data_IF_296726983838
#
_entry.id   IF_296726983838
#
_cell.length_a   1.000
_cell.length_b   1.000
_cell.length_c   1.000
_cell.angle_alpha   90.00
_cell.angle_beta   90.00
_cell.angle_gamma   90.00
#
_symmetry.space_group_name_H-M   'P 1'
#
loop_
_entity.id
_entity.type
_entity.pdbx_description
1 polymer ?
#
# COMPACT_ATOMS: atom_id res chain seq x y z
N UNK A 1 23.37 -24.33 16.28
CA UNK A 1 23.06 -23.65 14.97
C UNK A 1 21.79 -23.63 15.55
N UNK A 2 21.11 -22.33 15.69
CA UNK A 2 19.68 -21.86 16.44
C UNK A 2 18.67 -21.81 15.37
N UNK A 3 17.84 -22.74 15.66
CA UNK A 3 16.50 -22.95 14.67
C UNK A 3 15.97 -21.53 14.89
N UNK A 4 15.79 -20.98 13.59
CA UNK A 4 15.17 -19.58 13.86
C UNK A 4 13.61 -20.18 13.28
N UNK A 5 12.68 -20.28 14.50
CA UNK A 5 11.61 -20.43 14.10
C UNK A 5 10.80 -19.46 14.04
N UNK A 6 10.29 -18.73 12.40
CA UNK A 6 9.01 -18.36 11.44
C UNK A 6 8.40 -18.02 12.71
N UNK A 7 7.60 -16.77 13.04
CA UNK A 7 5.97 -17.42 13.15
C UNK A 7 5.28 -16.83 12.10
N UNK A 8 4.65 -16.77 12.08
CA UNK A 8 3.21 -16.59 10.69
C UNK A 8 2.01 -15.80 11.25
N UNK A 9 1.45 -15.01 10.67
CA UNK A 9 0.25 -14.04 10.96
C UNK A 9 -0.62 -14.44 9.42
N UNK A 10 -1.76 -15.30 10.45
CA UNK A 10 -2.89 -15.38 9.61
C UNK A 10 -3.84 -14.27 9.05
N UNK A 11 -4.14 -13.82 8.13
CA UNK A 11 -5.08 -13.13 7.39
C UNK A 11 -6.21 -13.36 6.97
N UNK A 12 -7.58 -13.04 7.94
CA UNK A 12 -8.60 -13.94 7.69
C UNK A 12 -9.49 -12.67 6.81
N UNK A 13 -9.54 -11.71 7.28
CA UNK A 13 -10.74 -11.07 6.68
C UNK A 13 -9.84 -10.03 5.36
N UNK A 14 -10.93 -9.83 4.46
CA UNK A 14 -10.64 -9.48 3.26
C UNK A 14 -11.81 -8.24 3.08
N UNK A 15 -12.89 -8.37 3.69
CA UNK A 15 -14.28 -7.18 3.17
C UNK A 15 -13.59 -5.92 3.42
N UNK A 16 -12.58 -5.15 3.37
CA UNK A 16 -12.65 -3.92 3.00
C UNK A 16 -11.54 -3.51 2.43
N UNK A 17 -10.92 -5.21 0.96
CA UNK A 17 -9.90 -4.53 0.28
C UNK A 17 -10.73 -3.80 -0.72
N UNK A 18 -9.89 -2.93 -1.25
CA UNK A 18 -9.31 -1.24 -2.09
C UNK A 18 -8.88 -1.37 -3.16
N UNK A 19 -9.23 -1.24 -4.59
CA UNK A 19 -8.22 -1.15 -5.85
C UNK A 19 -7.46 0.34 -5.50
N UNK A 20 -6.26 0.26 -5.30
CA UNK A 20 -5.74 1.33 -5.73
C UNK A 20 -5.68 1.57 -7.44
N UNK A 21 -5.67 2.70 -7.61
CA UNK A 21 -4.84 3.18 -9.27
C UNK A 21 -3.23 3.01 -9.40
N UNK A 22 -2.85 2.61 -10.70
CA UNK A 22 -1.45 2.61 -10.41
C UNK A 22 -0.57 3.60 -10.21
N UNK A 23 -1.44 5.01 -11.00
CA UNK A 23 -1.10 6.34 -10.64
C UNK A 23 -0.68 6.65 -9.01
N UNK A 24 -1.76 6.51 -8.64
CA UNK A 24 -1.65 6.92 -6.86
C UNK A 24 -0.86 5.83 -6.63
N UNK A 25 -0.62 4.30 -6.82
CA UNK A 25 0.14 3.19 -6.28
C UNK A 25 1.81 4.10 -6.29
N UNK A 26 2.32 4.25 -7.59
CA UNK A 26 3.20 4.59 -7.71
C UNK A 26 3.59 6.29 -6.72
N UNK A 27 2.47 7.07 -7.04
CA UNK A 27 2.82 8.08 -6.11
C UNK A 27 2.74 8.20 -4.52
N UNK A 28 2.16 7.22 -4.45
CA UNK A 28 2.45 7.07 -2.85
C UNK A 28 3.67 6.34 -2.07
N UNK A 29 4.33 5.37 -3.34
CA UNK A 29 5.78 4.35 -2.66
C UNK A 29 6.27 6.14 -3.38
N UNK A 30 6.23 7.03 -3.77
CA UNK A 30 7.32 7.96 -3.62
C UNK A 30 7.12 8.79 -2.30
N UNK A 31 6.23 8.67 -2.17
CA UNK A 31 5.80 9.74 -0.75
C UNK A 31 5.95 8.52 0.46
N UNK A 32 6.38 7.37 0.16
CA UNK A 32 6.86 6.63 1.51
C UNK A 32 7.98 6.57 1.52
N UNK A 33 9.34 6.91 0.00
CA UNK A 33 10.35 6.93 0.26
C UNK A 33 10.98 8.57 0.79
N UNK A 34 10.33 9.50 0.44
CA UNK A 34 10.58 10.95 1.05
C UNK A 34 9.99 11.20 2.20
N UNK A 35 9.27 10.42 3.05
CA UNK A 35 9.14 10.14 4.28
C UNK A 35 10.02 9.54 5.36
N UNK A 36 10.74 8.39 4.52
CA UNK A 36 11.85 7.64 5.29
C UNK A 36 12.75 8.11 4.98
N UNK A 37 12.96 8.93 4.29
CA UNK A 37 14.16 9.63 3.84
C UNK A 37 14.54 11.10 4.62
N UNK A 38 13.09 11.78 5.07
CA UNK A 38 13.30 12.89 5.68
C UNK A 38 13.01 13.93 4.65
N UNK A 39 12.69 13.65 3.17
CA UNK A 39 13.17 14.66 2.46
C UNK A 39 11.60 15.76 2.21
N UNK A 40 11.56 16.82 2.50
CA UNK A 40 10.91 17.54 2.32
C UNK A 40 10.72 18.17 0.91
N UNK A 41 11.26 18.29 -0.13
CA UNK A 41 11.06 18.51 -1.42
C UNK A 41 10.13 17.37 -2.01
N UNK A 42 11.32 16.20 -1.84
CA UNK A 42 10.36 15.18 -2.55
C UNK A 42 9.05 14.71 -1.58
N UNK A 43 8.71 14.82 -0.60
CA UNK A 43 7.38 14.90 -0.36
C UNK A 43 6.39 15.54 -0.48
N UNK A 44 6.55 16.69 -1.04
CA UNK A 44 5.54 18.24 -1.73
C UNK A 44 5.61 17.48 -2.75
N UNK A 45 6.61 17.15 -3.59
CA UNK A 45 6.51 16.32 -5.41
C UNK A 45 5.10 15.79 -5.10
N UNK A 46 5.30 14.26 -4.15
CA UNK A 46 4.50 13.07 -4.10
C UNK A 46 3.32 13.17 -3.66
N UNK A 47 3.20 14.51 -2.80
CA UNK A 47 1.84 14.83 -2.39
C UNK A 47 0.90 15.32 -3.61
N UNK A 48 1.89 16.58 -4.63
CA UNK A 48 1.20 17.38 -5.47
C UNK A 48 1.04 16.10 -6.48
N UNK A 49 1.88 15.10 -6.42
CA UNK A 49 1.35 14.19 -7.32
C UNK A 49 0.33 13.26 -7.33
N UNK A 50 0.00 12.89 -5.82
CA UNK A 50 -0.80 12.35 -5.30
C UNK A 50 -2.35 13.09 -5.79
N UNK A 51 -2.40 14.29 -6.37
CA UNK A 51 -3.50 15.20 -6.38
C UNK A 51 -3.80 15.72 -4.74
N UNK A 52 -2.94 15.90 -3.62
CA UNK A 52 -3.53 16.28 -2.79
C UNK A 52 -3.16 17.51 -3.08
N UNK A 53 -4.21 18.74 -2.85
CA UNK A 53 -3.91 20.16 -2.95
C UNK A 53 -3.71 21.36 -1.37
N UNK A 54 -2.52 21.49 -1.66
CA UNK A 54 -2.42 22.18 -0.25
C UNK A 54 -2.36 23.50 -0.30
N UNK A 55 -2.25 24.39 0.97
CA UNK A 55 -1.75 25.77 1.11
C UNK A 55 -0.69 25.96 1.94
N UNK A 56 0.32 26.57 2.08
CA UNK A 56 1.20 27.24 2.74
C UNK A 56 1.16 28.46 2.47
N UNK A 57 1.34 29.55 4.12
CA UNK A 57 0.78 30.38 4.68
C UNK A 57 2.55 30.36 4.91
N UNK A 58 3.13 29.64 5.25
CA UNK A 58 4.29 29.84 6.18
C UNK A 58 5.99 29.69 5.12
N UNK A 59 6.65 30.36 6.21
CA UNK A 59 8.09 30.11 5.35
C UNK A 59 8.88 29.07 5.15
N UNK A 60 8.24 27.65 6.06
CA UNK A 60 8.93 26.53 5.92
C UNK A 60 7.72 25.46 5.79
N UNK A 61 7.47 25.93 4.26
CA UNK A 61 6.09 25.25 3.73
C UNK A 61 5.99 23.53 3.89
N UNK A 62 7.50 23.65 3.16
CA UNK A 62 7.73 22.26 2.43
C UNK A 62 8.33 21.06 3.35
N UNK A 63 8.65 21.85 4.64
CA UNK A 63 8.89 21.11 5.77
C UNK A 63 8.17 20.55 7.28
N UNK A 64 6.93 21.86 6.93
CA UNK A 64 5.31 21.43 7.72
C UNK A 64 5.06 20.65 6.23
N UNK A 65 4.73 20.65 5.06
CA UNK A 65 4.29 19.85 4.48
C UNK A 65 4.75 18.39 5.08
N UNK A 66 5.84 18.02 4.55
CA UNK A 66 6.60 16.98 5.23
C UNK A 66 5.59 16.35 6.79
N UNK A 67 6.10 16.88 7.68
CA UNK A 67 4.76 16.80 9.04
C UNK A 67 3.79 16.33 9.12
N UNK A 68 2.91 17.06 7.75
CA UNK A 68 1.63 16.79 7.65
C UNK A 68 1.56 15.39 6.64
N UNK A 69 2.03 15.12 6.38
CA UNK A 69 2.10 13.58 5.65
C UNK A 69 2.59 12.76 6.28
N UNK A 70 3.51 12.83 7.24
CA UNK A 70 3.94 11.71 8.16
C UNK A 70 2.52 11.58 9.29
N UNK A 71 1.87 12.80 9.73
CA UNK A 71 0.96 12.52 10.28
C UNK A 71 -0.11 12.03 9.80
N UNK A 72 -0.30 11.53 8.36
CA UNK A 72 -1.36 11.24 7.41
C UNK A 72 -1.07 9.71 7.63
N UNK A 73 0.17 9.72 7.40
CA UNK A 73 0.83 8.66 6.16
C UNK A 73 1.66 7.59 6.54
N UNK A 74 1.64 7.87 7.86
CA UNK A 74 2.86 6.90 8.93
C UNK A 74 2.30 6.65 10.17
N UNK A 75 2.96 5.64 11.00
CA UNK A 75 2.49 4.94 12.22
C UNK A 75 3.79 5.69 13.17
N UNK A 76 4.33 6.23 13.17
CA UNK A 76 5.58 7.22 14.19
C UNK A 76 5.14 8.36 14.37
N UNK A 77 4.59 8.37 15.75
CA UNK A 77 4.64 10.19 16.29
C UNK A 77 5.85 10.66 16.19
N UNK A 78 5.73 12.17 16.66
CA UNK A 78 6.93 12.96 16.45
C UNK A 78 7.67 12.30 17.93
N UNK A 79 8.86 12.63 17.96
CA UNK A 79 9.56 12.02 19.51
C UNK A 79 8.93 12.99 20.97
N UNK A 80 8.46 12.34 21.03
CA UNK A 80 7.66 13.13 22.60
C UNK A 80 6.52 13.50 22.88
N UNK A 81 5.81 13.14 21.47
CA UNK A 81 3.88 13.21 21.33
C UNK A 81 3.75 11.61 21.16
N UNK A 82 2.86 11.69 22.83
CA UNK A 82 1.80 10.17 22.31
C UNK A 82 0.37 9.95 22.22
N UNK A 83 -0.33 11.82 21.75
CA UNK A 83 -1.37 12.02 21.04
C UNK A 83 -0.77 13.18 19.85
N UNK A 84 -1.84 12.43 18.86
CA UNK A 84 -1.83 13.95 17.65
C UNK A 84 -3.09 14.23 17.86
N UNK A 85 -3.19 15.51 18.47
CA UNK A 85 -4.63 16.60 18.81
C UNK A 85 -4.48 16.91 17.00
N UNK A 86 -5.48 16.78 16.40
CA UNK A 86 -5.39 17.59 14.74
C UNK A 86 -6.00 18.90 15.47
N UNK A 87 -6.51 19.65 16.76
CA UNK A 87 -7.13 20.76 16.80
C UNK A 87 -6.00 21.39 17.87
N UNK A 88 -4.82 20.81 18.18
CA UNK A 88 -3.64 21.51 19.16
C UNK A 88 -3.30 23.10 18.41
N UNK A 89 -2.90 24.15 18.96
CA UNK A 89 -2.56 25.38 18.04
C UNK A 89 -1.25 25.14 17.62
N UNK A 90 -0.53 24.19 17.76
CA UNK A 90 0.26 23.57 17.18
C UNK A 90 0.45 22.63 15.83
N UNK A 91 -0.52 22.38 15.95
CA UNK A 91 -0.84 21.62 14.63
C UNK A 91 -0.45 22.13 13.33
N UNK A 92 0.07 20.92 12.52
CA UNK A 92 0.75 21.66 11.04
C UNK A 92 -0.62 21.69 10.39
N UNK A 93 -2.09 21.50 10.82
CA UNK A 93 -2.61 21.52 10.18
C UNK A 93 -3.47 23.13 10.14
N UNK A 94 -3.23 23.81 11.09
CA UNK A 94 -3.26 24.97 11.02
C UNK A 94 -2.44 25.72 10.37
N UNK A 95 -1.20 25.27 9.70
CA UNK A 95 -0.32 26.06 9.07
C UNK A 95 -0.47 25.10 7.16
N UNK A 96 -0.59 24.38 7.22
CA UNK A 96 -0.88 23.63 6.20
C UNK A 96 -2.33 23.46 5.78
N UNK A 97 -2.77 23.82 5.31
CA UNK A 97 -4.48 23.99 4.80
C UNK A 97 -4.31 22.63 3.25
N UNK A 98 -5.26 21.59 3.73
CA UNK A 98 -5.14 20.74 2.76
C UNK A 98 -6.48 21.15 1.86
N UNK A 99 -6.67 21.89 0.08
CA UNK A 99 -7.81 22.22 -0.02
C UNK A 99 -8.72 21.00 -0.81
N UNK A 100 -7.83 20.14 -1.29
CA UNK A 100 -8.30 18.89 -2.04
C UNK A 100 -7.49 17.52 -1.76
N UNK A 101 -8.67 16.79 -1.22
CA UNK A 101 -8.21 15.29 -0.95
C UNK A 101 -8.95 14.48 -1.90
N UNK A 102 -8.01 13.69 -2.66
CA UNK A 102 -8.72 12.22 -3.64
C UNK A 102 -9.29 11.22 -2.66
N UNK A 103 -10.13 10.84 -3.32
CA UNK A 103 -10.99 9.82 -2.80
C UNK A 103 -10.82 8.39 -2.39
N UNK A 104 -9.80 8.16 -3.45
CA UNK A 104 -9.48 6.79 -3.27
C UNK A 104 -8.30 7.00 -1.99
N UNK A 105 -7.62 7.70 -1.59
CA UNK A 105 -6.82 8.33 -0.61
C UNK A 105 -7.31 7.74 0.65
N UNK A 106 -8.78 7.98 0.91
CA UNK A 106 -9.22 7.93 2.18
C UNK A 106 -9.27 6.43 2.33
N UNK A 107 -9.32 5.39 1.80
CA UNK A 107 -9.03 3.99 2.44
C UNK A 107 -7.72 3.88 2.44
N UNK A 108 -6.69 4.55 2.23
CA UNK A 108 -4.97 4.68 2.25
C UNK A 108 -4.90 5.11 4.24
N UNK A 109 -5.63 6.10 4.02
CA UNK A 109 -5.96 7.11 5.34
C UNK A 109 -6.21 6.44 6.56
N UNK A 110 -7.49 6.03 6.33
CA UNK A 110 -7.87 5.17 7.14
C UNK A 110 -6.93 3.87 8.15
N UNK A 111 -6.64 3.51 6.37
CA UNK A 111 -5.72 2.14 6.91
C UNK A 111 -4.76 2.48 8.19
N UNK A 112 -3.99 3.58 7.17
CA UNK A 112 -2.57 4.43 8.64
C UNK A 112 -3.49 4.91 9.72
N UNK A 113 -4.25 5.34 9.81
CA UNK A 113 -4.87 5.46 11.23
C UNK A 113 -5.17 4.18 12.32
N UNK A 114 -5.34 2.89 12.05
CA UNK A 114 -5.75 1.97 12.08
C UNK A 114 -4.83 1.14 12.59
N UNK A 115 -3.72 1.40 11.94
CA UNK A 115 -2.46 0.60 12.12
C UNK A 115 -1.45 1.44 12.77
N UNK A 116 -1.67 2.86 12.97
CA UNK A 116 -1.06 3.76 14.22
C UNK A 116 -1.68 3.37 15.40
N UNK A 117 -3.32 3.64 15.63
CA UNK A 117 -3.75 3.07 16.87
C UNK A 117 -3.55 1.45 16.94
N UNK A 118 -3.23 0.94 16.30
CA UNK A 118 -3.24 -0.86 16.39
C UNK A 118 -1.73 -0.76 17.56
N UNK A 119 -0.80 -0.02 16.65
CA UNK A 119 0.73 0.24 17.18
C UNK A 119 0.84 0.88 18.54
N UNK A 120 0.18 1.44 18.84
CA UNK A 120 -0.34 2.18 20.47
C UNK A 120 -0.66 1.45 21.10
N UNK A 121 -2.21 0.74 21.06
CA UNK A 121 -2.42 -0.06 21.98
C UNK A 121 -1.57 -1.16 22.09
N UNK A 122 -0.48 -1.98 20.99
CA UNK A 122 0.55 -2.74 21.08
C UNK A 122 1.71 -2.25 22.38
N UNK A 123 2.23 -0.92 22.24
CA UNK A 123 3.28 -0.34 22.54
C UNK A 123 4.36 -0.76 21.55
N UNK A 124 3.92 -0.70 20.21
CA UNK A 124 5.19 -1.04 19.59
C UNK A 124 5.37 0.14 18.48
N UNK A 125 6.57 0.89 18.37
CA UNK A 125 6.64 2.26 17.66
C UNK A 125 8.06 2.20 16.98
N UNK A 126 7.06 1.94 15.68
CA UNK A 126 7.46 2.01 14.51
C UNK A 126 7.02 2.76 13.42
N UNK A 127 8.11 2.93 12.83
CA UNK A 127 7.54 3.91 11.08
C UNK A 127 6.78 2.78 10.36
N UNK A 128 6.09 2.84 9.42
CA UNK A 128 5.73 2.37 8.56
C UNK A 128 6.53 2.75 7.00
N UNK A 129 6.30 4.06 6.96
CA UNK A 129 7.53 4.40 5.97
C UNK A 129 8.65 4.01 6.00
N UNK A 130 9.60 3.94 7.15
CA UNK A 130 11.12 3.58 7.27
C UNK A 130 10.94 1.50 7.04
N UNK A 131 9.70 0.53 7.27
CA UNK A 131 9.71 -0.58 7.21
C UNK A 131 9.14 -1.02 5.55
N UNK A 132 8.35 0.12 5.15
CA UNK A 132 8.03 0.22 3.77
C UNK A 132 8.79 0.57 2.37
N UNK A 133 9.82 0.87 3.28
CA UNK A 133 10.93 1.40 2.22
C UNK A 133 11.00 0.83 1.05
N UNK A 134 11.48 -0.47 1.20
CA UNK A 134 11.69 -1.46 0.42
C UNK A 134 11.09 -2.08 -0.40
N UNK A 135 9.76 -2.52 -0.17
CA UNK A 135 8.29 -2.56 -1.34
C UNK A 135 8.12 -0.92 -2.30
N UNK A 136 8.48 -0.04 -1.64
CA UNK A 136 8.27 0.84 -2.01
C UNK A 136 9.64 1.23 -3.18
N UNK A 137 10.59 1.14 -3.15
CA UNK A 137 11.87 0.85 -4.10
C UNK A 137 11.82 -0.04 -5.31
N UNK A 138 11.18 -1.33 -4.46
CA UNK A 138 10.79 -2.49 -5.23
C UNK A 138 9.78 -2.25 -6.63
N UNK A 139 8.80 -1.10 -6.26
CA UNK A 139 7.34 -0.99 -7.09
C UNK A 139 8.02 -0.06 -7.74
N UNK A 140 8.64 1.38 -7.35
CA UNK A 140 9.61 2.08 -7.95
C UNK A 140 10.54 1.52 -9.22
N UNK A 141 11.10 0.78 -8.62
CA UNK A 141 11.96 0.58 -9.80
C UNK A 141 11.51 -0.36 -10.82
N UNK A 142 10.62 -1.40 -11.13
CA UNK A 142 9.69 -2.02 -11.54
C UNK A 142 9.07 -1.11 -12.53
N UNK A 143 8.45 0.27 -11.96
CA UNK A 143 8.22 1.34 -13.07
C UNK A 143 8.90 1.76 -13.93
N UNK A 144 10.35 1.52 -13.80
CA UNK A 144 11.03 2.32 -14.55
C UNK A 144 11.65 4.03 -13.58
N UNK A 145 10.55 3.65 -12.53
CA UNK A 145 10.76 5.69 -11.90
C UNK A 145 12.09 5.26 -11.31
N UNK A 146 12.75 4.13 -10.70
CA UNK A 146 13.95 4.10 -10.01
C UNK A 146 14.95 3.65 -11.07
N UNK A 147 16.49 4.13 -10.69
CA UNK A 147 17.77 3.37 -11.49
C UNK A 147 17.90 2.05 -10.90
N UNK A 148 17.94 2.24 -9.31
CA UNK A 148 18.51 0.94 -9.00
C UNK A 148 17.66 0.78 -7.56
N UNK A 149 17.74 -0.44 -7.20
CA UNK A 149 17.12 -0.78 -5.38
C UNK A 149 17.68 -1.42 -4.85
N UNK A 150 18.27 -1.67 -3.29
CA UNK A 150 18.85 -3.04 -2.93
C UNK A 150 17.90 -4.21 -2.33
N UNK A 151 17.56 -5.02 -3.31
CA UNK A 151 16.60 -6.48 -3.25
C UNK A 151 16.62 -6.54 -1.38
N UNK A 152 16.28 -6.36 -0.88
CA UNK A 152 15.88 -6.94 0.39
C UNK A 152 15.05 -8.00 0.71
N UNK A 153 15.66 -9.60 1.14
CA UNK A 153 14.59 -10.90 1.16
C UNK A 153 13.75 -10.10 2.77
N UNK A 154 12.69 -9.53 2.08
CA UNK A 154 11.58 -9.31 2.83
C UNK A 154 10.84 -10.84 2.50
N UNK A 155 11.00 -11.79 3.70
CA UNK A 155 10.25 -12.86 4.01
C UNK A 155 9.24 -13.22 3.99
N UNK A 156 8.31 -12.13 3.08
CA UNK A 156 7.02 -12.04 2.65
C UNK A 156 6.96 -12.89 1.60
N UNK A 157 6.54 -14.33 1.88
CA UNK A 157 6.35 -15.63 0.54
C UNK A 157 5.07 -15.01 -0.17
N UNK A 158 5.10 -13.97 -1.07
CA UNK A 158 3.96 -13.76 -1.85
C UNK A 158 4.57 -14.56 -3.13
N UNK A 159 3.53 -15.74 -3.30
CA UNK A 159 3.83 -16.59 -3.99
C UNK A 159 3.01 -15.83 -5.31
N UNK A 160 4.09 -15.78 -5.88
CA UNK A 160 3.79 -15.04 -7.91
C UNK A 160 3.46 -16.06 -8.69
N UNK A 161 3.43 -18.05 -8.41
CA UNK A 161 2.50 -18.11 -9.04
C UNK A 161 1.07 -18.79 -9.12
N UNK A 162 0.17 -18.00 -8.42
CA UNK A 162 -1.21 -18.26 -8.27
C UNK A 162 -1.98 -18.02 -9.35
N UNK A 163 -1.47 -17.12 -10.54
CA UNK A 163 -2.02 -16.45 -11.64
C UNK A 163 -2.37 -16.98 -12.81
N UNK A 164 -1.68 -17.55 -13.13
CA UNK A 164 -1.00 -18.75 -14.36
C UNK A 164 -1.64 -20.30 -14.43
N UNK A 165 -2.48 -20.58 -13.71
CA UNK A 165 -3.17 -21.80 -13.51
C UNK A 165 -4.69 -21.53 -13.43
N UNK A 166 -5.44 -20.58 -15.02
CA UNK A 166 -6.83 -20.21 -14.80
C UNK A 166 -7.12 -20.04 -16.31
N UNK A 167 -6.80 -20.82 -17.08
CA UNK A 167 -7.32 -20.76 -18.64
C UNK A 167 -6.78 -21.75 -19.48
N UNK A 168 -6.61 -22.78 -19.85
CA UNK A 168 -6.30 -23.37 -20.95
C UNK A 168 -7.34 -24.88 -20.90
N UNK A 169 -8.81 -24.21 -21.36
CA UNK A 169 -9.92 -25.44 -21.70
C UNK A 169 -9.50 -26.23 -22.65
N UNK A 170 -8.71 -27.25 -23.01
CA UNK A 170 -8.70 -27.95 -24.03
C UNK A 170 -10.56 -28.44 -24.79
N UNK A 171 -10.48 -28.08 -26.18
CA UNK A 171 -11.82 -27.86 -26.53
C UNK A 171 -11.98 -29.76 -27.26
N UNK A 172 -13.15 -29.93 -27.43
CA UNK A 172 -13.40 -31.37 -27.73
C UNK A 172 -13.98 -32.37 -27.26
N UNK A 173 -15.45 -32.46 -26.58
CA UNK A 173 -16.10 -33.71 -26.45
C UNK A 173 -16.43 -34.63 -27.78
N UNK A 174 -16.16 -35.93 -27.43
CA UNK A 174 -16.78 -36.87 -28.36
C UNK A 174 -18.39 -37.22 -27.95
N UNK A 175 -18.96 -37.17 -29.19
CA UNK A 175 -20.17 -37.14 -29.25
C UNK A 175 -20.57 -38.78 -28.39
N UNK A 176 -21.53 -38.59 -27.63
CA UNK A 176 -21.50 -40.27 -27.09
C UNK A 176 -23.42 -40.71 -27.29
N UNK A 177 -23.42 -40.80 -28.66
CA UNK A 177 -24.22 -41.97 -29.02
C UNK A 177 -24.96 -43.24 -28.25
N UNK A 178 -25.90 -43.10 -27.44
CA UNK A 178 -26.17 -44.14 -27.11
C UNK A 178 -27.89 -44.85 -27.48
N UNK A 179 -28.16 -45.39 -28.57
CA UNK A 179 -29.56 -46.43 -28.27
C UNK A 179 -29.48 -46.98 -29.71
N UNK A 180 -29.01 -48.47 -29.29
CA UNK A 180 -29.01 -49.54 -30.23
C UNK A 180 -30.45 -50.02 -29.96
N UNK A 181 -31.37 -49.93 -30.91
CA UNK A 181 -32.71 -51.42 -31.30
C UNK A 181 -33.14 -51.54 -32.46
N UNK A 182 -32.05 -52.38 -32.96
CA UNK A 182 -32.87 -53.95 -33.38
C UNK A 182 -33.56 -53.36 -34.43
N UNK A 183 -32.88 -54.39 -35.70
CA UNK A 183 -33.04 -55.26 -36.17
C UNK A 183 -32.19 -55.67 -37.46
N UNK A 184 -31.93 -56.73 -38.14
CA UNK A 184 -31.02 -57.36 -38.87
C UNK A 184 -32.18 -57.69 -40.29
N UNK A 185 -31.84 -57.94 -41.01
CA UNK A 185 -32.67 -58.06 -42.48
C UNK A 185 -33.02 -59.58 -42.96
N UNK A 186 -33.83 -59.76 -43.60
CA UNK A 186 -33.75 -60.26 -44.82
C UNK A 186 -35.52 -60.73 -45.20
N UNK A 187 -35.47 -60.54 -46.75
CA UNK A 187 -36.38 -61.72 -47.79
C UNK A 187 -38.26 -60.70 -47.59
#
# INVERSE_FOLDING_TARGET
MSEHRYQLVALLDYGQVKDLPDSLRLGYAKLVLAMADSDPLMAKLSVEELGIKTLSTHADGDQELLMLARKMFDTKFPSGVTMISPFSEDSSLNKITVQRFPEELFSVLRTMQLLRGLSVGMRIYCSCAEQWRPIAEEVLYKAGRLKEYVAFNICIPFNTNANHEAESKPESEPQLTLLDTGKASNL
#
